data_IF_345195055480
#
_entry.id   IF_345195055480
#
_cell.length_a   1.000
_cell.length_b   1.000
_cell.length_c   1.000
_cell.angle_alpha   90.00
_cell.angle_beta   90.00
_cell.angle_gamma   90.00
#
_symmetry.space_group_name_H-M   'P 1'
#
loop_
_entity.id
_entity.type
_entity.pdbx_description
1 polymer ?
#
# COMPACT_ATOMS: atom_id res chain seq x y z
N UNK A 1 -30.93 2.06 -1.26
CA UNK A 1 -30.01 2.51 -1.47
C UNK A 1 -28.53 2.52 -1.12
N UNK A 2 -27.82 2.34 -3.04
CA UNK A 2 -26.07 1.98 -2.59
C UNK A 2 -25.84 2.53 -1.72
N UNK A 3 -25.64 1.98 -0.49
CA UNK A 3 -24.29 3.06 0.24
C UNK A 3 -23.10 3.35 -0.88
N UNK A 4 -22.36 4.42 -1.41
CA UNK A 4 -21.48 4.73 -1.96
C UNK A 4 -19.92 4.09 -0.80
N UNK A 5 -19.78 3.40 -1.32
CA UNK A 5 -18.44 2.82 -0.25
C UNK A 5 -17.57 4.06 -0.24
N UNK A 6 -17.35 4.77 0.85
CA UNK A 6 -16.02 5.66 1.15
C UNK A 6 -14.94 5.01 0.07
N UNK A 7 -14.56 6.12 -1.24
CA UNK A 7 -13.06 5.79 -1.89
C UNK A 7 -12.23 5.59 -1.00
N UNK A 8 -11.42 4.71 0.00
CA UNK A 8 -10.89 5.09 0.67
C UNK A 8 -9.48 5.60 0.11
N UNK A 9 -8.77 6.77 0.02
CA UNK A 9 -7.79 7.06 -0.71
C UNK A 9 -6.38 6.87 0.09
N UNK A 10 -5.52 6.30 -0.55
CA UNK A 10 -4.50 5.59 0.13
C UNK A 10 -3.13 6.31 -0.47
N UNK A 11 -2.44 6.53 0.40
CA UNK A 11 -0.74 6.89 0.34
C UNK A 11 0.38 5.98 0.17
N UNK A 12 0.90 5.67 -1.05
CA UNK A 12 2.19 4.89 -1.19
C UNK A 12 3.75 5.70 -1.09
N UNK A 13 4.24 5.06 -0.55
CA UNK A 13 5.42 5.51 -0.10
C UNK A 13 6.66 4.72 0.33
N UNK A 14 7.72 4.79 0.08
CA UNK A 14 8.81 4.11 0.16
C UNK A 14 9.31 4.58 2.09
N UNK A 15 8.99 3.96 3.04
CA UNK A 15 9.46 4.11 4.18
C UNK A 15 10.56 4.25 5.05
N UNK A 16 11.44 3.18 4.20
CA UNK A 16 12.98 2.89 4.49
C UNK A 16 13.47 2.08 3.35
N UNK A 17 15.41 2.41 3.44
CA UNK A 17 16.10 1.96 2.74
C UNK A 17 17.14 1.16 3.55
N UNK A 18 16.99 -0.12 2.64
CA UNK A 18 18.14 -1.04 3.50
C UNK A 18 19.90 -0.71 3.45
N UNK A 19 20.71 -1.26 4.24
CA UNK A 19 22.28 -1.35 4.10
C UNK A 19 22.44 -2.08 2.56
N UNK A 20 21.52 -2.69 1.93
CA UNK A 20 21.64 -3.53 0.44
C UNK A 20 20.96 -2.95 -0.69
N UNK A 21 20.50 -1.57 -0.54
CA UNK A 21 19.41 -0.83 -1.31
C UNK A 21 17.95 -1.41 -1.40
N UNK A 22 17.50 -2.46 -0.16
CA UNK A 22 16.34 -2.67 -0.35
C UNK A 22 15.42 -2.13 -0.03
N UNK A 23 14.08 -1.34 -0.57
CA UNK A 23 13.12 -0.51 -0.44
C UNK A 23 12.44 -1.39 0.41
N UNK A 24 11.93 -0.24 1.30
CA UNK A 24 10.36 -0.86 2.80
C UNK A 24 9.38 0.02 1.87
N UNK A 25 8.30 -0.75 1.26
CA UNK A 25 7.16 0.26 1.09
C UNK A 25 6.09 -0.02 1.77
N UNK A 26 5.51 1.32 1.97
CA UNK A 26 4.27 1.39 3.03
C UNK A 26 3.15 2.01 2.04
N UNK A 27 1.94 1.16 2.79
CA UNK A 27 0.36 2.04 2.32
C UNK A 27 -0.34 2.78 3.61
N UNK A 28 -0.70 3.62 3.38
CA UNK A 28 -1.01 4.49 4.73
C UNK A 28 -2.65 5.00 3.89
N UNK A 29 -3.58 4.73 5.15
CA UNK A 29 -4.57 5.67 4.85
C UNK A 29 -4.33 7.07 4.64
N UNK A 30 -4.88 8.13 3.41
CA UNK A 30 -4.52 9.25 3.45
C UNK A 30 -4.92 10.50 4.27
N UNK A 31 -6.31 9.84 4.79
CA UNK A 31 -7.16 10.38 5.90
C UNK A 31 -6.74 10.40 7.40
N UNK A 32 -6.56 9.22 7.58
CA UNK A 32 -6.24 8.75 8.73
C UNK A 32 -4.68 8.55 9.43
N UNK A 33 -3.68 8.52 8.50
CA UNK A 33 -2.33 8.11 8.35
C UNK A 33 -2.31 6.68 8.96
N UNK A 34 -3.03 5.74 9.05
CA UNK A 34 -2.97 4.73 9.11
C UNK A 34 -2.49 3.44 8.27
N UNK A 35 -1.46 2.96 9.10
CA UNK A 35 -0.61 1.54 8.59
C UNK A 35 -1.77 0.83 8.27
N UNK A 36 -1.72 0.34 6.74
CA UNK A 36 -2.88 -0.44 5.95
C UNK A 36 -1.65 -1.79 5.75
N UNK A 37 -0.79 -1.71 5.03
CA UNK A 37 -0.07 -2.50 4.78
C UNK A 37 1.39 -2.12 4.46
N UNK A 38 2.23 -3.06 4.68
CA UNK A 38 3.78 -2.87 4.58
C UNK A 38 4.53 -3.87 3.88
N UNK A 39 5.32 -3.85 3.25
CA UNK A 39 6.31 -5.02 3.50
C UNK A 39 7.57 -4.30 2.25
N UNK A 40 8.77 -5.04 2.74
CA UNK A 40 10.51 -5.14 1.61
C UNK A 40 10.35 -5.56 0.25
N UNK A 41 10.59 -4.66 -0.77
CA UNK A 41 10.72 -5.41 -1.98
C UNK A 41 11.36 -6.66 -2.77
N UNK A 42 12.41 -6.94 -1.38
CA UNK A 42 13.06 -8.11 -1.90
C UNK A 42 11.94 -9.33 -1.52
N UNK A 43 11.20 -9.27 -0.52
CA UNK A 43 9.96 -10.48 -0.68
C UNK A 43 9.54 -11.18 -1.88
N UNK A 44 9.47 -12.45 -1.85
CA UNK A 44 9.05 -13.13 -3.00
C UNK A 44 7.75 -13.20 -3.54
N UNK A 45 7.01 -12.24 -3.36
CA UNK A 45 5.49 -12.37 -3.93
C UNK A 45 5.30 -10.91 -3.57
N UNK A 46 5.81 -10.05 -2.47
CA UNK A 46 6.24 -8.13 -2.92
C UNK A 46 5.10 -7.57 -4.17
N UNK A 47 5.50 -8.07 -5.41
CA UNK A 47 5.08 -6.92 -6.51
C UNK A 47 3.35 -7.47 -6.61
N UNK A 48 3.13 -9.36 -6.85
CA UNK A 48 2.03 -9.60 -6.59
C UNK A 48 0.92 -9.11 -5.58
N UNK A 49 1.36 -9.11 -4.19
CA UNK A 49 1.01 -8.20 -3.05
C UNK A 49 0.75 -6.91 -3.17
N UNK A 50 1.61 -6.34 -3.46
CA UNK A 50 1.19 -4.69 -3.50
C UNK A 50 0.63 -4.32 -4.26
N UNK A 51 0.51 -5.57 -5.87
CA UNK A 51 -0.79 -5.12 -6.59
C UNK A 51 -2.19 -5.36 -5.98
N UNK A 52 -2.23 -6.50 -5.38
CA UNK A 52 -3.59 -7.12 -4.88
C UNK A 52 -4.53 -6.13 -4.08
N UNK A 53 -3.05 -4.99 -2.85
CA UNK A 53 -3.36 -4.25 -1.70
C UNK A 53 -3.96 -2.72 -2.71
N UNK A 54 -2.99 -2.18 -3.97
CA UNK A 54 -3.49 -1.41 -4.58
C UNK A 54 -4.79 -1.88 -5.32
N UNK A 55 -5.29 -2.92 -5.99
CA UNK A 55 -6.37 -3.06 -6.76
C UNK A 55 -7.72 -3.29 -5.79
N UNK A 56 -7.60 -2.99 -4.15
CA UNK A 56 -8.16 -3.18 -3.59
C UNK A 56 -9.26 -1.35 -3.35
N UNK A 57 -8.02 -0.76 -3.45
CA UNK A 57 -8.15 0.96 -3.46
C UNK A 57 -8.38 1.30 -4.61
N UNK A 58 -8.44 0.71 -5.70
CA UNK A 58 -8.25 1.68 -7.02
C UNK A 58 -9.90 1.63 -7.43
N UNK A 59 -9.59 2.94 -7.62
CA UNK A 59 -11.52 3.39 -8.00
C UNK A 59 -12.05 2.50 -9.44
N UNK A 60 -13.61 1.72 -9.27
CA UNK A 60 -13.72 0.80 -10.22
C UNK A 60 -14.51 1.69 -11.68
#
# INVERSE_FOLDING_TARGET
MLAERPVTQVNVKIAAVSKYDDHQVEIRCKETGLLIWRAWDFEKDFKEDLERELLRYAPR
#
